data_IF_386279357204
#
_entry.id   IF_386279357204
#
_cell.length_a   1.000
_cell.length_b   1.000
_cell.length_c   1.000
_cell.angle_alpha   90.00
_cell.angle_beta   90.00
_cell.angle_gamma   90.00
#
_symmetry.space_group_name_H-M   'P 1'
#
loop_
_entity.id
_entity.type
_entity.pdbx_description
1 polymer ?
#
# COMPACT_ATOMS: atom_id res chain seq x y z
N UNK A 1 -14.58 63.04 29.18
CA UNK A 1 -14.63 63.51 27.84
C UNK A 1 -15.73 62.38 26.89
N UNK A 2 -17.26 63.12 26.98
CA UNK A 2 -17.36 64.01 25.56
C UNK A 2 -18.32 62.84 24.76
N UNK A 3 -19.96 62.69 25.24
CA UNK A 3 -21.07 62.74 24.55
C UNK A 3 -21.29 64.22 23.74
N UNK A 4 -22.12 64.36 22.87
CA UNK A 4 -23.52 63.47 22.91
C UNK A 4 -24.25 63.20 21.45
N UNK A 5 -25.14 62.83 21.54
CA UNK A 5 -26.55 62.89 20.61
C UNK A 5 -26.62 63.99 19.50
N UNK A 6 -27.43 63.97 18.53
CA UNK A 6 -28.46 64.54 17.99
C UNK A 6 -29.49 64.23 16.92
N UNK A 7 -30.13 63.90 16.49
CA UNK A 7 -31.37 64.21 15.85
C UNK A 7 -31.02 64.59 13.87
N UNK A 8 -31.57 63.70 12.99
CA UNK A 8 -32.15 64.91 12.19
C UNK A 8 -31.36 65.72 11.19
N UNK A 9 -31.78 65.88 9.66
CA UNK A 9 -32.07 67.08 8.90
C UNK A 9 -32.00 66.65 7.51
N UNK A 10 -33.02 66.55 6.55
CA UNK A 10 -33.13 66.71 5.76
C UNK A 10 -33.10 68.01 5.11
N UNK A 11 -32.43 68.42 4.03
CA UNK A 11 -32.88 68.71 2.88
C UNK A 11 -33.02 68.69 1.96
N UNK A 12 -33.92 68.43 0.81
CA UNK A 12 -34.29 68.54 -0.84
C UNK A 12 -33.54 69.81 -1.21
N UNK A 13 -32.67 69.51 -2.66
CA UNK A 13 -32.69 70.71 -4.03
C UNK A 13 -31.44 70.02 -4.31
N UNK A 14 -31.78 69.88 -5.89
CA UNK A 14 -31.87 70.90 -6.69
C UNK A 14 -32.19 69.93 -7.77
N UNK A 15 -33.96 70.15 -8.09
CA UNK A 15 -34.12 69.58 -9.72
C UNK A 15 -33.36 71.17 -10.97
N UNK A 16 -32.84 70.37 -11.84
CA UNK A 16 -33.27 71.38 -13.12
C UNK A 16 -32.16 70.64 -14.35
N UNK A 17 -32.60 69.51 -15.38
CA UNK A 17 -33.17 70.05 -16.61
C UNK A 17 -33.30 69.21 -17.09
N UNK A 18 -34.53 68.75 -17.48
CA UNK A 18 -35.18 69.08 -18.73
C UNK A 18 -34.34 68.76 -20.33
N UNK A 19 -34.06 67.74 -20.75
CA UNK A 19 -34.68 68.02 -22.24
C UNK A 19 -35.17 66.78 -22.58
N UNK A 20 -36.60 66.74 -22.83
CA UNK A 20 -37.52 66.51 -23.86
C UNK A 20 -37.52 65.42 -24.85
N UNK A 21 -38.71 65.19 -24.90
CA UNK A 21 -38.83 63.53 -26.20
C UNK A 21 -38.95 62.44 -25.57
N UNK A 22 -40.11 61.65 -24.57
CA UNK A 22 -40.57 60.26 -24.80
C UNK A 22 -41.16 60.20 -25.81
N UNK A 23 -41.00 59.46 -26.83
CA UNK A 23 -41.62 58.34 -27.15
C UNK A 23 -40.38 57.21 -28.53
N UNK A 24 -40.81 56.20 -28.29
CA UNK A 24 -40.62 55.27 -29.78
C UNK A 24 -39.01 54.50 -29.74
N UNK A 25 -39.11 52.98 -29.12
CA UNK A 25 -39.14 51.84 -29.80
C UNK A 25 -38.72 50.57 -28.92
N UNK A 26 -39.93 50.34 -28.41
CA UNK A 26 -40.27 49.10 -27.29
C UNK A 26 -40.20 48.24 -28.81
N UNK A 27 -39.33 47.44 -29.69
CA UNK A 27 -39.37 45.84 -30.09
C UNK A 27 -37.85 45.81 -30.07
N UNK A 28 -37.68 43.85 -29.30
CA UNK A 28 -36.86 43.09 -30.45
C UNK A 28 -36.08 42.91 -29.16
N UNK A 29 -36.00 41.71 -28.19
CA UNK A 29 -35.63 41.03 -27.07
C UNK A 29 -36.05 39.65 -26.87
N UNK A 30 -37.15 39.19 -27.25
CA UNK A 30 -37.70 37.97 -27.19
C UNK A 30 -36.36 36.55 -28.23
N UNK A 31 -35.62 36.06 -26.82
CA UNK A 31 -35.30 35.30 -26.58
C UNK A 31 -34.07 35.23 -25.23
N UNK A 32 -34.13 35.56 -23.73
CA UNK A 32 -33.57 35.11 -23.07
C UNK A 32 -33.53 33.08 -22.96
N UNK A 33 -32.68 32.76 -24.23
CA UNK A 33 -32.82 31.44 -24.39
C UNK A 33 -32.58 30.69 -22.51
N UNK A 34 -33.66 29.66 -21.95
CA UNK A 34 -33.76 29.07 -20.93
C UNK A 34 -32.31 27.75 -21.25
N UNK A 35 -31.42 28.35 -20.77
CA UNK A 35 -30.07 27.80 -20.97
C UNK A 35 -30.07 26.34 -19.58
N UNK A 36 -30.68 25.74 -20.00
CA UNK A 36 -31.06 24.47 -19.55
C UNK A 36 -29.30 23.95 -19.22
N UNK A 37 -29.36 23.79 -18.15
CA UNK A 37 -27.56 23.29 -17.75
C UNK A 37 -27.43 21.78 -17.54
N UNK A 38 -26.60 21.38 -18.97
CA UNK A 38 -26.91 19.90 -19.09
C UNK A 38 -26.03 19.30 -18.43
N UNK A 39 -26.48 18.66 -17.53
CA UNK A 39 -25.26 18.25 -16.73
C UNK A 39 -24.19 17.50 -17.65
N UNK A 40 -22.92 18.40 -17.88
CA UNK A 40 -21.91 17.52 -18.62
C UNK A 40 -21.14 16.50 -17.99
N UNK A 41 -21.55 15.15 -18.25
CA UNK A 41 -20.63 14.00 -17.41
C UNK A 41 -19.14 14.60 -17.85
N UNK A 42 -18.98 14.32 -16.39
CA UNK A 42 -17.23 15.02 -15.42
C UNK A 42 -16.98 13.32 -15.45
N UNK A 43 -16.29 12.94 -16.65
CA UNK A 43 -15.35 12.18 -17.12
C UNK A 43 -14.23 12.02 -15.93
N UNK A 44 -14.00 11.08 -14.97
CA UNK A 44 -13.02 10.79 -13.94
C UNK A 44 -11.98 9.87 -15.07
N UNK A 45 -11.09 10.32 -15.62
CA UNK A 45 -10.15 10.33 -16.21
C UNK A 45 -9.32 9.68 -15.13
N UNK A 46 -9.42 8.31 -14.89
CA UNK A 46 -8.79 7.54 -14.18
C UNK A 46 -7.46 7.21 -14.77
N UNK A 47 -6.20 7.63 -13.98
CA UNK A 47 -4.98 7.47 -14.28
C UNK A 47 -4.89 5.86 -14.10
N UNK A 48 -3.84 5.67 -15.35
CA UNK A 48 -3.50 4.10 -15.44
C UNK A 48 -2.31 4.06 -14.03
N UNK A 49 -2.73 3.46 -13.43
CA UNK A 49 -1.56 3.02 -12.12
C UNK A 49 -0.53 1.80 -13.02
N UNK A 50 0.23 2.96 -12.74
CA UNK A 50 2.28 2.12 -13.27
C UNK A 50 2.52 1.81 -12.39
N UNK A 51 2.76 1.06 -11.65
CA UNK A 51 3.53 0.40 -10.82
C UNK A 51 4.74 -0.13 -11.06
N UNK A 52 5.88 0.14 -9.77
CA UNK A 52 7.24 -0.21 -10.24
C UNK A 52 7.35 -1.93 -10.57
N UNK A 53 7.99 -2.35 -10.95
CA UNK A 53 8.20 -3.67 -10.83
C UNK A 53 9.07 -4.36 -9.65
N UNK A 54 8.71 -5.39 -8.68
CA UNK A 54 9.48 -5.84 -7.67
C UNK A 54 10.65 -6.30 -8.20
N UNK A 55 12.15 -6.36 -7.69
CA UNK A 55 13.47 -6.48 -7.95
C UNK A 55 12.75 -8.11 -7.39
N UNK A 56 13.85 -9.10 -8.31
CA UNK A 56 14.36 -10.57 -8.05
C UNK A 56 16.00 -10.40 -7.65
N UNK A 57 16.45 -10.49 -6.68
CA UNK A 57 17.54 -10.83 -6.22
C UNK A 57 18.51 -12.60 -6.83
N UNK A 58 19.54 -12.97 -6.50
CA UNK A 58 20.32 -13.70 -6.20
C UNK A 58 20.94 -14.09 -4.84
N UNK A 59 20.38 -15.42 -4.84
CA UNK A 59 21.08 -15.64 -3.05
C UNK A 59 22.60 -16.05 -2.65
N UNK A 60 23.40 -15.53 -3.87
CA UNK A 60 24.71 -15.83 -3.60
C UNK A 60 25.12 -14.54 -3.55
N UNK A 61 24.34 -13.44 -4.15
CA UNK A 61 24.53 -11.92 -3.82
C UNK A 61 24.11 -11.07 -2.58
N UNK A 62 23.41 -12.02 -2.02
CA UNK A 62 22.35 -11.22 -0.69
C UNK A 62 22.80 -12.30 0.40
N UNK A 63 23.56 -13.51 0.59
CA UNK A 63 23.43 -14.60 1.74
C UNK A 63 24.96 -14.58 1.99
N UNK A 64 25.46 -14.49 3.15
CA UNK A 64 26.49 -15.48 3.57
C UNK A 64 26.97 -16.61 2.96
N UNK A 65 27.82 -17.55 2.48
CA UNK A 65 27.90 -19.10 2.28
C UNK A 65 27.31 -20.17 2.50
N UNK A 66 27.59 -19.43 4.15
CA UNK A 66 26.95 -20.59 5.45
C UNK A 66 25.14 -20.84 5.81
N UNK A 67 24.39 -19.40 5.29
CA UNK A 67 23.41 -19.40 4.67
C UNK A 67 22.81 -20.07 3.49
N UNK A 68 23.74 -19.84 2.62
CA UNK A 68 23.50 -20.15 0.69
C UNK A 68 23.53 -21.90 1.22
N UNK A 69 24.29 -22.43 1.45
CA UNK A 69 24.10 -24.02 1.47
C UNK A 69 25.18 -24.38 3.26
N UNK A 70 24.45 -25.57 3.44
CA UNK A 70 24.91 -26.01 4.38
C UNK A 70 24.75 -27.47 4.23
N UNK A 71 25.45 -28.55 5.18
CA UNK A 71 25.42 -30.26 5.20
C UNK A 71 23.77 -30.73 4.49
N UNK A 72 22.56 -29.96 5.59
CA UNK A 72 21.27 -30.39 5.23
C UNK A 72 20.24 -29.10 4.25
N UNK A 73 20.83 -28.25 3.82
CA UNK A 73 20.20 -27.33 3.27
C UNK A 73 20.65 -26.44 2.27
N UNK A 74 19.82 -26.13 0.98
CA UNK A 74 20.34 -25.34 -0.15
C UNK A 74 19.39 -24.02 -0.15
N UNK A 75 20.17 -22.82 -0.52
CA UNK A 75 18.89 -21.89 -0.87
C UNK A 75 18.87 -21.51 -2.20
N UNK A 76 17.66 -21.39 -2.94
CA UNK A 76 17.46 -21.41 -4.39
C UNK A 76 17.91 -20.18 -5.08
N UNK A 77 18.15 -19.93 -5.88
CA UNK A 77 17.93 -19.30 -6.45
C UNK A 77 17.03 -19.01 -7.95
N UNK A 78 16.05 -17.88 -8.15
CA UNK A 78 16.33 -16.90 -7.81
C UNK A 78 15.56 -16.36 -6.91
N UNK A 79 15.20 -15.20 -5.90
CA UNK A 79 14.71 -14.76 -4.56
C UNK A 79 14.12 -13.68 -5.04
N UNK A 80 12.46 -13.73 -5.29
CA UNK A 80 11.73 -13.25 -5.44
C UNK A 80 11.67 -11.87 -3.87
N UNK A 81 11.34 -10.53 -4.26
CA UNK A 81 10.86 -9.77 -3.15
C UNK A 81 9.08 -9.88 -3.31
N UNK A 82 8.92 -9.39 -2.25
CA UNK A 82 7.43 -9.29 -2.05
C UNK A 82 7.04 -8.68 -0.64
N UNK A 83 6.35 -7.23 -0.44
CA UNK A 83 5.84 -6.65 0.47
C UNK A 83 6.89 -6.12 1.19
N UNK A 84 8.57 -5.75 0.59
CA UNK A 84 9.15 -5.32 1.24
C UNK A 84 10.33 -6.32 1.83
N UNK A 85 10.30 -7.85 1.77
CA UNK A 85 10.81 -9.29 2.04
C UNK A 85 11.02 -9.95 1.04
N UNK A 86 12.71 -10.45 1.12
CA UNK A 86 12.90 -11.58 0.48
C UNK A 86 12.23 -12.96 0.62
N UNK A 87 12.13 -13.62 -0.50
CA UNK A 87 11.12 -14.86 -0.37
C UNK A 87 12.27 -15.73 -0.95
N UNK A 88 12.84 -17.00 0.38
CA UNK A 88 13.49 -17.72 0.00
C UNK A 88 12.63 -19.25 0.27
N UNK A 89 13.24 -19.89 -1.08
CA UNK A 89 13.12 -21.33 -0.79
C UNK A 89 14.41 -22.45 -1.04
N UNK A 90 14.33 -23.01 0.75
CA UNK A 90 15.11 -23.51 0.93
C UNK A 90 15.29 -25.37 0.63
N UNK A 91 15.98 -25.79 -0.13
CA UNK A 91 16.05 -27.76 -0.32
C UNK A 91 16.62 -28.07 0.93
N UNK A 92 16.46 -29.21 1.19
CA UNK A 92 16.46 -29.90 2.04
C UNK A 92 16.64 -31.46 2.13
N UNK A 93 17.20 -32.32 2.40
CA UNK A 93 17.15 -33.88 3.18
C UNK A 93 15.46 -34.28 3.70
N UNK A 94 14.86 -32.83 4.27
CA UNK A 94 13.46 -33.21 5.18
C UNK A 94 12.31 -32.72 4.48
N UNK A 95 12.75 -31.46 3.02
CA UNK A 95 11.94 -31.35 2.10
C UNK A 95 11.79 -29.86 1.80
N UNK A 96 11.15 -28.99 1.14
CA UNK A 96 11.39 -27.42 1.04
C UNK A 96 10.44 -26.89 1.90
N UNK A 97 11.29 -26.17 2.45
CA UNK A 97 11.22 -24.79 3.01
C UNK A 97 10.78 -23.59 2.44
N UNK A 98 10.21 -23.23 2.91
CA UNK A 98 9.81 -21.06 2.57
C UNK A 98 10.03 -20.17 3.67
N UNK A 99 10.78 -19.24 3.29
CA UNK A 99 11.45 -18.41 4.51
C UNK A 99 10.61 -17.15 3.73
N UNK A 100 10.02 -15.84 4.49
CA UNK A 100 9.57 -14.47 4.21
C UNK A 100 10.28 -14.09 5.06
N UNK A 101 11.71 -13.46 4.31
CA UNK A 101 12.83 -12.48 5.26
C UNK A 101 13.49 -13.49 5.85
N UNK A 102 15.04 -12.58 6.43
CA UNK A 102 15.99 -13.32 7.07
C UNK A 102 15.90 -14.33 8.52
N UNK A 103 14.49 -13.20 9.07
CA UNK A 103 14.51 -14.00 10.70
C UNK A 103 14.04 -15.45 10.18
N UNK A 104 13.09 -15.53 9.36
CA UNK A 104 12.53 -16.64 8.98
C UNK A 104 13.34 -17.76 8.17
N UNK A 105 14.63 -17.54 7.61
CA UNK A 105 15.07 -17.68 6.40
C UNK A 105 16.58 -18.42 7.95
N UNK A 106 16.68 -18.12 8.68
CA UNK A 106 18.04 -18.14 9.86
C UNK A 106 17.11 -19.82 10.47
N UNK A 107 15.40 -19.40 11.12
CA UNK A 107 14.79 -19.92 11.34
C UNK A 107 14.68 -21.72 10.67
N UNK A 108 14.48 -21.35 10.00
CA UNK A 108 14.52 -23.02 8.82
C UNK A 108 15.61 -23.46 8.96
N UNK A 109 16.59 -22.47 8.94
CA UNK A 109 18.17 -23.60 8.54
C UNK A 109 18.41 -24.41 9.87
N UNK A 110 17.99 -23.77 11.14
CA UNK A 110 18.07 -24.14 12.32
C UNK A 110 17.07 -25.33 12.33
N UNK A 111 15.74 -25.30 12.05
CA UNK A 111 14.64 -26.44 11.94
C UNK A 111 15.61 -27.62 11.66
N UNK A 112 16.08 -27.47 9.74
CA UNK A 112 16.56 -28.08 9.59
C UNK A 112 17.82 -29.41 10.15
N UNK A 113 18.26 -28.29 10.55
CA UNK A 113 19.46 -28.93 11.54
C UNK A 113 19.10 -29.87 12.84
N UNK A 114 18.15 -28.84 13.36
CA UNK A 114 17.65 -29.80 14.10
C UNK A 114 16.90 -31.19 13.80
N UNK A 115 16.25 -31.20 13.31
CA UNK A 115 15.50 -32.90 12.38
C UNK A 115 16.51 -33.69 12.01
N UNK A 116 17.86 -33.04 11.54
CA UNK A 116 19.04 -33.97 11.18
C UNK A 116 19.29 -34.36 12.36
N UNK A 117 19.78 -33.63 13.65
CA UNK A 117 20.44 -34.34 14.80
C UNK A 117 19.08 -35.39 15.72
N UNK A 118 17.75 -34.82 15.46
CA UNK A 118 16.56 -35.83 15.90
C UNK A 118 16.74 -37.44 15.23
N UNK A 119 16.82 -36.98 14.08
CA UNK A 119 17.55 -38.19 13.09
C UNK A 119 18.46 -39.29 13.45
N UNK A 120 19.66 -38.85 13.78
CA UNK A 120 20.72 -38.85 14.44
C UNK A 120 20.76 -39.98 16.08
N UNK A 121 19.98 -39.31 16.63
CA UNK A 121 19.31 -39.45 18.38
C UNK A 121 18.31 -40.40 17.66
N UNK A 122 17.55 -40.82 17.04
CA UNK A 122 17.03 -41.38 16.84
C UNK A 122 17.21 -42.81 16.68
N UNK A 123 18.77 -42.74 15.70
CA UNK A 123 19.08 -44.43 15.41
C UNK A 123 20.10 -44.54 16.62
N UNK A 124 20.20 -44.37 17.65
CA UNK A 124 21.15 -44.45 19.14
C UNK A 124 20.34 -45.86 19.47
N UNK A 125 21.30 -46.45 20.37
CA UNK A 125 20.88 -48.01 21.32
C UNK A 125 19.99 -47.21 22.46
N UNK A 126 20.56 -46.04 23.06
CA UNK A 126 19.42 -45.50 24.26
C UNK A 126 18.23 -45.28 23.59
N UNK A 127 17.95 -44.97 22.40
CA UNK A 127 16.56 -44.82 21.61
C UNK A 127 16.03 -45.99 21.61
N UNK A 128 16.53 -46.79 21.32
CA UNK A 128 15.89 -47.72 21.19
C UNK A 128 15.70 -48.66 22.18
N UNK A 129 16.46 -48.65 23.35
CA UNK A 129 16.32 -49.24 25.08
C UNK A 129 14.76 -48.49 25.74
N UNK A 130 15.10 -47.17 25.13
CA UNK A 130 13.30 -46.31 25.55
C UNK A 130 12.56 -46.70 25.16
N UNK A 131 12.53 -46.92 23.74
CA UNK A 131 11.16 -47.50 22.99
C UNK A 131 10.99 -49.13 23.81
N UNK A 132 11.65 -49.83 23.72
CA UNK A 132 11.73 -51.05 24.25
C UNK A 132 11.16 -51.22 25.58
N UNK A 133 11.36 -50.08 26.52
CA UNK A 133 10.92 -49.84 27.86
C UNK A 133 9.16 -49.47 28.07
N UNK A 134 9.27 -48.62 27.30
CA UNK A 134 7.72 -48.02 26.84
C UNK A 134 6.96 -48.84 26.28
N UNK A 135 6.92 -50.18 25.84
CA UNK A 135 6.38 -51.09 25.56
C UNK A 135 6.00 -51.68 26.12
N UNK A 136 7.22 -52.13 27.32
CA UNK A 136 6.43 -53.06 28.52
C UNK A 136 6.13 -52.51 29.16
N UNK A 137 5.56 -51.39 29.39
CA UNK A 137 4.65 -50.76 30.57
C UNK A 137 3.12 -50.51 30.50
#
# INVERSE_FOLDING_TARGET
MHCPNFMNRVPAFTGQLRETVLCLTITLGLAFSGAAQTTQPFEVRRAEAVFEELPVLNASEILRPEFLAGPHHKVREPVPTYFGANQFTIDSDFGVFEANGNEMLVRRINEINAIAQLKDVSRTDQYKDAVVAAAKS
#
